data_IF_040794732206
#
_entry.id   IF_040794732206
#
_cell.length_a   1.000
_cell.length_b   1.000
_cell.length_c   1.000
_cell.angle_alpha   90.00
_cell.angle_beta   90.00
_cell.angle_gamma   90.00
#
_symmetry.space_group_name_H-M   'P 1'
#
loop_
_entity.id
_entity.type
_entity.pdbx_description
1 polymer ?
#
# COMPACT_ATOMS: atom_id res chain seq x y z
N UNK A 1 -19.82 -5.03 -69.36
CA UNK A 1 -19.74 -3.79 -68.21
C UNK A 1 -20.27 -4.15 -67.02
N UNK A 2 -19.48 -4.63 -65.90
CA UNK A 2 -19.54 -5.45 -64.83
C UNK A 2 -19.87 -4.05 -64.42
N UNK A 3 -21.42 -3.71 -63.45
CA UNK A 3 -21.72 -3.39 -62.62
C UNK A 3 -20.80 -2.98 -61.37
N UNK A 4 -20.85 -1.68 -60.82
CA UNK A 4 -19.97 -1.29 -59.80
C UNK A 4 -20.71 -1.70 -57.71
N UNK A 5 -21.65 -2.37 -58.06
CA UNK A 5 -22.25 -2.75 -56.56
C UNK A 5 -21.42 -3.87 -55.66
N UNK A 6 -20.74 -4.60 -56.41
CA UNK A 6 -20.30 -5.98 -56.04
C UNK A 6 -18.81 -5.12 -55.25
N UNK A 7 -18.03 -4.14 -55.63
CA UNK A 7 -16.76 -4.07 -54.85
C UNK A 7 -17.05 -3.56 -53.52
N UNK A 8 -18.05 -2.86 -53.20
CA UNK A 8 -18.50 -1.73 -52.35
C UNK A 8 -18.95 -3.12 -50.78
N UNK A 9 -19.44 -4.28 -51.21
CA UNK A 9 -19.64 -5.44 -50.45
C UNK A 9 -18.77 -5.89 -49.83
N UNK A 10 -17.26 -5.85 -50.54
CA UNK A 10 -15.43 -6.52 -50.34
C UNK A 10 -15.41 -5.64 -49.09
N UNK A 11 -15.70 -4.46 -49.22
CA UNK A 11 -14.65 -3.56 -48.31
C UNK A 11 -15.23 -3.15 -46.80
N UNK A 12 -17.00 -3.63 -46.71
CA UNK A 12 -17.42 -3.58 -45.56
C UNK A 12 -17.05 -4.70 -44.51
N UNK A 13 -16.36 -5.70 -45.15
CA UNK A 13 -16.44 -7.26 -44.43
C UNK A 13 -15.14 -7.33 -43.75
N UNK A 14 -14.29 -6.23 -44.20
CA UNK A 14 -13.00 -5.78 -43.40
C UNK A 14 -12.81 -5.03 -42.11
N UNK A 15 -13.94 -4.17 -42.27
CA UNK A 15 -13.98 -3.01 -40.80
C UNK A 15 -14.53 -3.73 -39.94
N UNK A 16 -14.66 -5.09 -39.96
CA UNK A 16 -15.30 -6.03 -38.74
C UNK A 16 -14.62 -6.27 -37.80
N UNK A 17 -13.37 -6.23 -38.35
CA UNK A 17 -12.21 -7.64 -37.77
C UNK A 17 -11.40 -6.18 -36.91
N UNK A 18 -11.22 -5.35 -36.88
CA UNK A 18 -10.65 -4.19 -36.22
C UNK A 18 -11.46 -4.60 -34.49
N UNK A 19 -10.62 -5.04 -33.72
CA UNK A 19 -10.97 -4.99 -32.26
C UNK A 19 -10.85 -3.15 -31.53
N UNK A 20 -12.31 -2.40 -32.01
CA UNK A 20 -12.44 -1.16 -31.09
C UNK A 20 -11.45 -1.59 -29.66
N UNK A 21 -10.30 -1.36 -29.32
CA UNK A 21 -9.42 -1.18 -27.71
C UNK A 21 -11.51 -0.81 -27.12
N UNK A 22 -11.67 -1.95 -27.14
CA UNK A 22 -12.69 -2.23 -25.54
C UNK A 22 -12.32 -1.10 -24.72
N UNK A 23 -12.33 0.01 -24.16
CA UNK A 23 -12.42 0.83 -22.94
C UNK A 23 -12.98 -0.25 -22.35
N UNK A 24 -12.28 -1.40 -22.13
CA UNK A 24 -12.34 -1.96 -20.79
C UNK A 24 -11.99 -0.88 -19.62
N UNK A 25 -13.06 -0.31 -19.01
CA UNK A 25 -13.39 0.05 -17.89
C UNK A 25 -13.36 -1.14 -17.16
N UNK A 26 -12.06 -1.95 -17.07
CA UNK A 26 -11.39 -2.51 -15.98
C UNK A 26 -10.99 -0.88 -15.18
N UNK A 27 -11.58 -0.37 -14.91
CA UNK A 27 -11.96 -0.35 -13.32
C UNK A 27 -11.65 -1.48 -12.77
N UNK A 28 -10.17 -1.95 -12.80
CA UNK A 28 -9.68 -2.81 -11.89
C UNK A 28 -10.04 -2.33 -10.19
N UNK A 29 -11.25 -2.61 -9.94
CA UNK A 29 -11.44 -3.14 -8.43
C UNK A 29 -10.72 -3.74 -7.93
N UNK A 30 -9.23 -2.60 -7.12
CA UNK A 30 -8.77 -3.55 -6.66
C UNK A 30 -8.73 -4.46 -5.77
N UNK A 31 -8.78 -5.90 -6.54
CA UNK A 31 -9.29 -7.52 -5.89
C UNK A 31 -8.09 -7.28 -4.85
N UNK A 32 -8.54 -6.59 -3.29
CA UNK A 32 -8.07 -6.60 -2.34
C UNK A 32 -8.05 -8.06 -1.65
N UNK A 33 -7.64 -9.61 -2.87
CA UNK A 33 -7.59 -10.88 -2.07
C UNK A 33 -7.30 -10.24 -0.56
N UNK A 34 -8.22 -11.20 0.62
CA UNK A 34 -7.87 -10.95 1.44
C UNK A 34 -6.42 -11.90 2.27
N UNK A 35 -5.65 -10.68 2.17
CA UNK A 35 -4.07 -10.87 1.79
C UNK A 35 -3.68 -10.26 2.76
N UNK A 36 -3.24 -11.36 3.86
CA UNK A 36 -2.21 -10.95 5.20
C UNK A 36 -1.00 -10.02 4.71
N UNK A 37 -0.69 -9.13 4.94
CA UNK A 37 1.23 -9.02 5.00
C UNK A 37 1.35 -9.19 6.37
N UNK A 38 2.64 -9.24 6.30
CA UNK A 38 3.81 -10.15 7.31
C UNK A 38 5.09 -8.67 7.19
N UNK A 39 4.56 -8.03 8.19
CA UNK A 39 6.49 -7.21 8.81
C UNK A 39 7.06 -7.92 8.41
N UNK A 40 8.56 -8.32 8.00
CA UNK A 40 9.71 -8.97 8.18
C UNK A 40 10.06 -8.57 9.29
N UNK A 41 10.60 -9.96 10.07
CA UNK A 41 11.39 -9.09 11.59
C UNK A 41 13.06 -8.68 11.30
N UNK A 42 13.27 -7.90 11.82
CA UNK A 42 14.23 -7.09 12.17
C UNK A 42 14.90 -6.54 13.34
N UNK A 43 16.04 -6.04 13.59
CA UNK A 43 16.30 -5.07 14.99
C UNK A 43 16.35 -3.71 14.88
N UNK A 44 15.40 -3.30 15.08
CA UNK A 44 15.49 -1.69 15.62
C UNK A 44 16.10 -1.09 16.88
N UNK A 45 17.10 -0.33 16.94
CA UNK A 45 17.00 0.49 18.36
C UNK A 45 18.00 -0.44 19.30
N UNK A 46 18.26 -1.91 19.00
CA UNK A 46 19.27 -3.09 19.47
C UNK A 46 18.36 -3.62 20.09
N UNK A 47 16.70 -3.77 19.85
CA UNK A 47 15.50 -4.26 20.17
C UNK A 47 14.82 -4.91 18.60
N UNK A 48 14.82 -6.84 18.91
CA UNK A 48 13.53 -7.30 17.89
C UNK A 48 12.61 -5.93 17.70
N UNK A 49 12.26 -5.97 16.24
CA UNK A 49 10.93 -5.41 15.95
C UNK A 49 10.02 -5.94 15.39
N UNK A 50 9.06 -6.55 16.38
CA UNK A 50 7.81 -7.19 16.56
C UNK A 50 7.62 -7.83 15.27
N UNK A 51 6.95 -9.34 14.67
CA UNK A 51 6.02 -9.43 13.56
C UNK A 51 5.12 -8.88 13.68
N UNK A 52 4.18 -8.35 12.77
CA UNK A 52 2.89 -7.83 12.28
C UNK A 52 2.34 -8.01 11.68
N UNK A 53 1.06 -9.07 11.54
CA UNK A 53 0.48 -9.31 10.59
C UNK A 53 -0.68 -7.73 10.58
N UNK A 54 -0.95 -7.64 9.18
CA UNK A 54 -1.78 -6.73 8.58
C UNK A 54 -2.95 -6.98 7.85
N UNK A 55 -3.94 -6.92 7.85
CA UNK A 55 -5.11 -7.24 7.24
C UNK A 55 -5.43 -6.55 6.22
N UNK A 56 -5.24 -6.81 4.43
CA UNK A 56 -5.70 -5.83 3.66
C UNK A 56 -6.77 -5.92 3.82
N UNK A 57 -7.88 -4.61 3.14
CA UNK A 57 -8.92 -4.70 3.18
C UNK A 57 -9.57 -3.31 2.00
N UNK A 58 -10.08 -3.50 0.81
CA UNK A 58 -10.38 -2.67 0.10
C UNK A 58 -11.26 -1.25 0.64
N UNK A 59 -10.67 -0.32 0.31
CA UNK A 59 -11.22 1.17 1.14
C UNK A 59 -12.12 2.01 0.28
N UNK A 60 -12.99 2.82 0.60
CA UNK A 60 -13.98 3.44 -0.45
C UNK A 60 -13.70 3.98 -1.54
N UNK A 61 -12.32 4.68 -1.90
CA UNK A 61 -11.47 5.35 -2.80
C UNK A 61 -10.62 4.59 -3.94
N UNK A 62 -11.50 3.30 -3.70
CA UNK A 62 -10.81 1.93 -4.65
C UNK A 62 -9.54 1.67 -4.54
N UNK A 63 -8.90 1.98 -3.68
CA UNK A 63 -7.42 1.35 -3.60
C UNK A 63 -7.92 0.00 -1.68
N UNK A 64 -6.37 -0.60 -1.86
CA UNK A 64 -6.63 -1.07 -0.80
C UNK A 64 -5.52 -0.62 0.58
N UNK A 65 -5.91 -1.13 1.51
CA UNK A 65 -5.40 -0.47 3.12
C UNK A 65 -5.03 -1.62 3.68
N UNK A 66 -3.74 -1.95 3.98
CA UNK A 66 -3.36 -2.41 5.28
C UNK A 66 -3.89 -1.99 6.46
N UNK A 67 -4.32 -2.64 7.38
CA UNK A 67 -4.41 -2.04 8.58
C UNK A 67 -3.85 -3.19 10.06
N UNK A 68 -3.49 -2.66 10.41
CA UNK A 68 -2.44 -3.05 12.14
C UNK A 68 -3.93 -2.88 13.11
N UNK A 69 -4.52 -4.25 13.36
CA UNK A 69 -4.77 -4.71 14.50
C UNK A 69 -4.38 -4.19 15.77
N UNK A 70 -4.77 -3.67 16.60
CA UNK A 70 -3.86 -3.19 17.76
C UNK A 70 -3.90 -4.70 18.70
N UNK A 71 -3.05 -4.74 19.65
CA UNK A 71 -2.83 -5.90 20.47
C UNK A 71 -3.66 -6.10 21.34
N UNK A 72 -3.94 -4.50 21.86
CA UNK A 72 -4.67 -4.26 23.48
C UNK A 72 -6.01 -4.21 22.87
N UNK A 73 -6.90 -4.90 22.01
CA UNK A 73 -8.31 -5.11 22.14
C UNK A 73 -9.26 -4.51 21.82
N UNK A 74 -8.31 -2.92 21.65
CA UNK A 74 -9.44 -1.55 21.33
C UNK A 74 -9.76 -1.63 20.15
N UNK A 75 -11.09 -1.97 19.36
CA UNK A 75 -11.36 -1.75 18.45
C UNK A 75 -11.42 -0.45 17.83
N UNK A 76 -11.45 0.49 18.28
CA UNK A 76 -11.71 1.79 17.87
C UNK A 76 -9.84 2.31 17.35
N UNK A 77 -9.17 1.96 17.79
CA UNK A 77 -7.51 2.08 17.40
C UNK A 77 -7.01 1.46 15.91
N UNK A 78 -7.49 2.32 14.88
CA UNK A 78 -6.73 0.91 13.81
C UNK A 78 -5.94 1.99 13.18
N UNK A 79 -4.77 1.41 12.43
CA UNK A 79 -3.75 1.87 11.79
C UNK A 79 -3.89 1.63 10.38
N UNK A 80 -4.03 2.94 9.62
CA UNK A 80 -4.21 2.47 7.98
C UNK A 80 -2.31 2.15 7.55
N UNK A 81 -1.81 1.24 7.02
CA UNK A 81 -0.33 1.25 7.04
C UNK A 81 -0.15 0.95 5.06
N UNK A 82 0.72 1.64 5.03
CA UNK A 82 1.19 2.06 3.78
C UNK A 82 2.53 1.23 3.75
N UNK A 83 2.87 -0.04 3.09
CA UNK A 83 3.73 -0.60 2.98
C UNK A 83 5.04 -0.10 2.20
N UNK A 84 6.64 -0.69 2.31
CA UNK A 84 7.47 -0.14 1.65
C UNK A 84 7.03 -0.85 -0.03
N UNK A 85 7.55 -0.25 -0.96
CA UNK A 85 7.32 -0.55 -2.21
C UNK A 85 7.67 -2.31 -2.68
N UNK A 86 8.78 -2.83 -1.68
CA UNK A 86 8.87 -4.36 -1.46
C UNK A 86 8.17 -5.06 -0.90
N UNK A 87 7.26 -4.76 -0.08
CA UNK A 87 5.95 -4.87 0.54
C UNK A 87 6.53 -5.80 2.42
N UNK A 88 7.35 -5.24 2.47
CA UNK A 88 8.26 -5.67 4.09
C UNK A 88 8.09 -5.68 4.97
N UNK A 89 7.74 -3.98 5.17
CA UNK A 89 7.58 -3.49 6.55
C UNK A 89 6.62 -2.05 6.39
N UNK A 90 6.19 -1.51 7.21
CA UNK A 90 5.58 -0.56 6.79
C UNK A 90 6.86 0.72 6.54
N UNK A 91 6.25 1.77 5.54
CA UNK A 91 6.73 3.02 4.78
C UNK A 91 6.05 4.20 5.64
N UNK A 92 4.58 3.81 5.37
CA UNK A 92 4.13 4.48 6.32
C UNK A 92 2.95 4.49 6.94
N UNK A 93 2.26 4.94 8.25
CA UNK A 93 0.98 4.70 9.27
C UNK A 93 0.45 5.86 9.22
N UNK A 94 -0.86 5.54 9.34
CA UNK A 94 -2.04 6.65 9.62
C UNK A 94 -2.56 6.16 10.59
N UNK A 95 -2.66 6.65 12.11
CA UNK A 95 -3.61 6.91 13.02
C UNK A 95 -5.34 6.89 13.08
N UNK A 96 -5.98 6.62 12.40
CA UNK A 96 -7.58 6.48 12.34
C UNK A 96 -8.35 6.51 13.96
N UNK A 97 -9.11 7.47 13.93
CA UNK A 97 -10.32 7.32 15.16
C UNK A 97 -11.31 7.81 14.29
N UNK A 98 -12.51 7.73 15.02
CA UNK A 98 -13.96 8.12 14.73
C UNK A 98 -14.23 9.27 13.60
N UNK A 99 -13.24 10.22 14.10
CA UNK A 99 -13.46 11.31 13.35
C UNK A 99 -12.16 11.81 11.78
N UNK A 100 -11.80 10.50 11.72
CA UNK A 100 -10.57 10.41 10.66
C UNK A 100 -9.25 9.70 11.02
N UNK A 101 -8.63 9.84 9.66
CA UNK A 101 -7.12 8.79 9.96
C UNK A 101 -6.23 10.31 9.91
N UNK A 102 -5.21 10.09 10.55
CA UNK A 102 -4.00 11.56 10.94
C UNK A 102 -2.56 10.53 10.46
N UNK A 103 -1.64 10.64 9.76
CA UNK A 103 -0.40 10.40 9.48
C UNK A 103 0.75 10.75 11.04
N UNK A 104 1.15 9.31 11.55
CA UNK A 104 2.25 9.51 12.46
C UNK A 104 3.65 9.74 11.83
N UNK A 105 4.23 10.64 12.33
CA UNK A 105 4.83 11.47 12.59
C UNK A 105 6.23 11.13 13.26
N UNK A 106 7.16 10.96 12.46
CA UNK A 106 8.28 11.11 13.64
C UNK A 106 8.36 12.43 14.31
N UNK A 107 9.17 12.54 15.46
CA UNK A 107 9.50 13.83 16.67
C UNK A 107 9.88 14.70 16.19
N UNK A 108 9.43 16.05 16.28
CA UNK A 108 10.50 17.12 15.21
C UNK A 108 12.01 17.29 15.74
N UNK A 109 12.79 16.81 16.77
CA UNK A 109 13.80 16.55 17.23
C UNK A 109 14.43 15.40 17.05
N UNK A 110 15.67 15.54 16.33
CA UNK A 110 16.71 14.38 16.04
C UNK A 110 17.84 15.02 16.48
N UNK A 111 18.98 13.81 17.38
CA UNK A 111 20.38 13.77 17.55
C UNK A 111 20.96 13.98 16.52
N UNK A 112 22.09 14.82 16.16
CA UNK A 112 23.05 14.56 15.50
C UNK A 112 23.76 13.02 14.83
N UNK A 113 23.55 12.55 13.57
CA UNK A 113 23.80 11.07 13.71
C UNK A 113 23.02 10.07 13.71
N UNK A 114 21.55 10.84 14.34
CA UNK A 114 20.12 9.89 14.31
C UNK A 114 18.89 10.07 13.09
N UNK A 115 18.42 9.01 13.67
CA UNK A 115 17.26 9.02 12.49
C UNK A 115 16.42 8.61 12.82
N UNK A 116 14.93 8.78 12.99
CA UNK A 116 13.89 8.14 13.64
C UNK A 116 13.31 6.88 12.09
N UNK A 117 13.24 5.64 12.35
CA UNK A 117 12.76 4.60 11.79
C UNK A 117 11.06 4.22 12.32
N UNK A 118 10.22 3.89 11.24
CA UNK A 118 8.68 3.59 11.37
C UNK A 118 9.15 2.13 11.93
N UNK A 119 8.63 1.48 13.00
CA UNK A 119 8.39 0.18 13.48
C UNK A 119 7.99 -0.75 12.87
N UNK A 120 7.27 -1.77 12.57
CA UNK A 120 6.33 -2.43 12.75
C UNK A 120 5.05 -2.53 12.89
N UNK A 121 5.16 -1.65 14.65
CA UNK A 121 4.00 -1.43 15.25
C UNK A 121 3.74 -0.19 15.02
N UNK A 122 3.71 0.84 13.73
CA UNK A 122 3.86 2.36 13.86
C UNK A 122 4.58 3.03 14.48
N UNK A 123 5.38 2.53 15.13
CA UNK A 123 6.12 3.27 16.14
C UNK A 123 7.27 4.12 15.78
N UNK A 124 7.84 5.07 15.93
CA UNK A 124 9.03 5.85 15.08
C UNK A 124 10.57 5.82 16.72
N UNK A 125 11.04 4.59 15.76
CA UNK A 125 12.08 4.20 17.14
C UNK A 125 13.41 5.44 16.40
N UNK A 126 14.14 5.69 17.76
CA UNK A 126 15.36 6.48 17.42
C UNK A 126 16.53 5.85 17.04
N UNK A 127 17.51 5.58 15.85
CA UNK A 127 18.38 4.77 15.58
C UNK A 127 19.48 5.92 14.76
N UNK A 128 20.65 5.00 15.12
CA UNK A 128 21.40 5.69 14.19
C UNK A 128 21.50 5.65 12.82
N UNK A 129 22.36 6.54 12.27
CA UNK A 129 21.92 6.55 10.81
C UNK A 129 22.60 5.85 9.60
N UNK A 130 24.18 5.51 10.73
CA UNK A 130 24.97 4.91 10.15
C UNK A 130 24.48 3.36 10.19
N UNK A 131 23.86 2.68 11.41
CA UNK A 131 23.19 0.91 11.82
C UNK A 131 22.09 1.50 12.07
N UNK A 132 20.14 1.06 11.58
CA UNK A 132 19.95 1.47 12.74
C UNK A 132 18.97 0.35 13.50
N UNK A 133 20.43 -1.29 13.77
CA UNK A 133 20.20 -1.70 14.36
C UNK A 133 20.54 -1.31 15.87
N UNK A 134 21.07 -0.05 15.72
CA UNK A 134 21.69 0.68 17.45
C UNK A 134 21.04 1.40 17.35
N UNK A 135 20.66 1.66 18.69
CA UNK A 135 19.74 2.77 19.05
C UNK A 135 20.51 4.33 19.42
N UNK A 136 19.87 5.60 19.15
CA UNK A 136 20.79 6.49 19.97
C UNK A 136 20.53 6.81 21.30
N UNK A 137 21.44 7.13 21.94
CA UNK A 137 21.46 7.49 23.08
C UNK A 137 19.89 8.72 23.49
#
# INVERSE_FOLDING_TARGET
>A
MISQPLLALLLAVAAALIPSPVAMATAAEPVCLSAQALAWPRTLGGAPDPLRTYKMSPHSDGTCHFTLLPDSGDPSLKYLVRMDPAGRNPAECRRCVASGCELVTPPSQTEPGCVYRLSNSCQFVSVRASDPSQACP
#
